data_IF_826809991666
#
_entry.id   IF_826809991666
#
_cell.length_a   1.000
_cell.length_b   1.000
_cell.length_c   1.000
_cell.angle_alpha   90.00
_cell.angle_beta   90.00
_cell.angle_gamma   90.00
#
_symmetry.space_group_name_H-M   'P 1'
#
loop_
_entity.id
_entity.type
_entity.pdbx_description
1 polymer ?
#
# COMPACT_ATOMS: atom_id res chain seq x y z
N UNK A 1 23.29 27.33 -4.89
CA UNK A 1 22.12 26.64 -4.01
C UNK A 1 21.49 25.80 -4.89
N UNK A 2 21.42 24.61 -4.90
CA UNK A 2 21.14 23.42 -5.44
C UNK A 2 19.93 23.00 -4.75
N UNK A 3 18.50 23.04 -5.63
CA UNK A 3 17.49 22.69 -4.62
C UNK A 3 16.92 21.23 -5.53
N UNK A 4 17.06 20.47 -4.73
CA UNK A 4 16.96 19.10 -4.73
C UNK A 4 15.38 18.81 -4.64
N UNK A 5 14.22 19.26 -5.70
CA UNK A 5 12.77 19.06 -5.62
C UNK A 5 12.54 17.60 -5.29
N UNK A 6 12.32 17.16 -3.94
CA UNK A 6 12.02 15.90 -3.20
C UNK A 6 10.45 15.50 -4.11
N UNK A 7 10.46 14.96 -4.89
CA UNK A 7 9.04 14.60 -5.53
C UNK A 7 8.34 13.24 -4.49
N UNK A 8 7.68 14.33 -3.93
CA UNK A 8 7.06 13.35 -2.84
C UNK A 8 5.75 12.60 -3.53
N UNK A 9 5.50 11.25 -3.86
CA UNK A 9 4.45 10.59 -4.34
C UNK A 9 3.20 10.61 -4.05
N UNK A 10 2.40 11.15 -4.89
CA UNK A 10 1.50 11.15 -4.55
C UNK A 10 0.23 9.79 -3.85
N UNK A 11 0.36 9.95 -2.23
CA UNK A 11 -0.28 8.92 -1.89
C UNK A 11 -1.70 9.03 -2.71
N UNK A 12 -2.02 7.67 -3.46
CA UNK A 12 -3.62 7.66 -3.48
C UNK A 12 -4.37 7.50 -1.98
N UNK A 13 -5.13 8.30 -1.91
CA UNK A 13 -5.82 8.80 -0.67
C UNK A 13 -6.68 7.60 -0.78
N UNK A 14 -6.76 6.73 0.12
CA UNK A 14 -8.44 5.95 0.03
C UNK A 14 -9.54 6.21 -0.54
N UNK A 15 -10.26 6.18 -1.77
CA UNK A 15 -11.74 6.36 -2.08
C UNK A 15 -12.60 6.01 -1.21
N UNK A 16 -13.27 7.49 -0.76
CA UNK A 16 -14.78 7.29 0.07
C UNK A 16 -15.81 7.74 -0.68
N UNK A 17 -16.83 6.86 -0.58
CA UNK A 17 -18.31 7.06 -1.56
C UNK A 17 -19.08 7.31 0.09
N UNK A 18 -20.39 7.99 -0.54
CA UNK A 18 -21.45 8.35 0.24
C UNK A 18 -22.97 7.90 -0.50
N UNK A 19 -23.82 7.87 0.16
CA UNK A 19 -24.99 7.24 -0.74
C UNK A 19 -26.27 7.25 0.18
N UNK A 20 -27.06 8.52 0.60
CA UNK A 20 -28.08 8.25 2.23
C UNK A 20 -27.17 8.67 3.68
N UNK A 21 -27.13 8.00 3.98
CA UNK A 21 -26.87 7.24 5.35
C UNK A 21 -25.51 6.22 5.63
N UNK A 22 -25.40 6.43 4.28
CA UNK A 22 -24.60 5.01 4.19
C UNK A 22 -23.03 5.37 3.43
N UNK A 23 -21.58 5.35 4.06
CA UNK A 23 -20.65 6.02 3.42
C UNK A 23 -19.78 4.84 3.72
N UNK A 24 -19.03 4.49 2.45
CA UNK A 24 -17.72 3.72 2.60
C UNK A 24 -16.34 4.10 2.53
N UNK A 25 -15.16 3.77 2.69
CA UNK A 25 -13.92 3.93 2.43
C UNK A 25 -13.60 2.39 1.33
N UNK A 26 -12.88 2.59 0.37
CA UNK A 26 -12.26 1.37 -0.24
C UNK A 26 -10.86 1.35 0.21
N UNK A 27 -10.64 0.17 0.24
CA UNK A 27 -9.51 -0.09 0.36
C UNK A 27 -8.72 -1.46 -0.28
N UNK A 28 -7.62 -1.34 -1.16
CA UNK A 28 -7.40 -2.58 -1.80
C UNK A 28 -5.51 -2.78 -1.94
N UNK A 29 -5.55 -3.69 -1.23
CA UNK A 29 -3.97 -4.36 -1.10
C UNK A 29 -2.53 -4.31 -1.51
N UNK A 30 -1.92 -3.92 -2.13
CA UNK A 30 -1.15 -3.64 -0.87
C UNK A 30 -1.28 -1.78 -0.86
N UNK A 31 -1.53 -1.19 -1.83
CA UNK A 31 -1.06 0.23 -1.80
C UNK A 31 -2.37 1.13 -2.14
N UNK A 32 -4.03 0.46 -2.34
CA UNK A 32 -4.85 1.06 -3.89
C UNK A 32 -4.50 0.80 -4.99
N UNK A 33 -3.28 0.10 -5.88
CA UNK A 33 -2.90 0.09 -6.74
C UNK A 33 -2.66 -1.04 -7.29
N UNK A 34 -4.10 -2.12 -7.49
CA UNK A 34 -4.06 -3.49 -7.93
C UNK A 34 -3.47 -3.86 -9.41
N UNK A 35 -2.88 -4.75 -9.49
CA UNK A 35 -2.26 -5.27 -10.55
C UNK A 35 -2.93 -6.45 -11.59
N UNK A 36 -2.81 -6.16 -12.59
CA UNK A 36 -3.61 -7.44 -12.82
C UNK A 36 -3.32 -8.52 -13.25
N UNK A 37 -3.86 -9.79 -13.19
CA UNK A 37 -3.88 -11.04 -12.79
C UNK A 37 -3.26 -11.21 -11.91
N UNK A 38 -2.93 -10.71 -10.47
CA UNK A 38 -2.70 -10.76 -9.07
C UNK A 38 -4.26 -10.80 -8.52
N UNK A 39 -4.10 -11.22 -7.39
CA UNK A 39 -5.72 -11.39 -6.70
C UNK A 39 -5.46 -10.32 -5.35
N UNK A 40 -6.02 -9.32 -5.70
CA UNK A 40 -5.95 -8.49 -4.51
C UNK A 40 -7.01 -7.97 -3.37
N UNK A 41 -6.18 -8.55 -1.87
CA UNK A 41 -7.34 -8.14 -1.24
C UNK A 41 -7.88 -6.72 -1.03
N UNK A 42 -9.47 -7.06 -0.95
CA UNK A 42 -10.03 -5.81 -0.93
C UNK A 42 -11.34 -6.01 -0.52
N UNK A 43 -11.73 -4.30 0.35
CA UNK A 43 -12.27 -4.12 1.28
C UNK A 43 -13.04 -2.84 1.61
N UNK A 44 -14.09 -2.72 2.01
CA UNK A 44 -14.73 -1.60 2.17
C UNK A 44 -15.32 -1.46 3.69
N UNK A 45 -14.60 -0.27 4.38
CA UNK A 45 -14.69 0.27 5.83
C UNK A 45 -16.43 0.68 5.50
N UNK A 46 -17.41 0.12 5.62
CA UNK A 46 -18.89 0.56 5.85
C UNK A 46 -19.46 1.04 7.14
N UNK A 47 -19.85 2.80 6.95
CA UNK A 47 -20.35 2.98 7.96
C UNK A 47 -21.21 3.59 7.80
N UNK A 48 -22.49 3.83 8.82
CA UNK A 48 -23.58 5.00 8.58
C UNK A 48 -22.95 6.36 9.34
N UNK A 49 -23.91 6.84 9.20
CA UNK A 49 -24.12 8.89 9.28
C UNK A 49 -23.73 8.58 10.97
N UNK A 50 -22.56 9.15 11.29
CA UNK A 50 -21.88 9.55 12.81
C UNK A 50 -20.46 8.74 12.85
N UNK A 51 -20.53 7.94 11.69
CA UNK A 51 -19.25 7.01 11.76
C UNK A 51 -19.74 5.66 12.33
N UNK A 52 -20.41 4.87 13.03
CA UNK A 52 -20.77 3.70 13.08
C UNK A 52 -20.71 3.22 12.17
N UNK A 53 -19.62 1.93 12.18
CA UNK A 53 -19.22 0.51 11.68
C UNK A 53 -20.82 -0.51 11.30
N UNK A 54 -20.73 -0.37 10.02
CA UNK A 54 -21.56 -1.33 9.42
C UNK A 54 -21.22 -2.94 9.09
N UNK A 55 -21.15 -4.09 10.34
CA UNK A 55 -20.66 -5.02 9.59
C UNK A 55 -21.05 -6.04 9.00
N UNK A 56 -20.62 -6.63 8.05
CA UNK A 56 -21.43 -7.51 6.77
C UNK A 56 -22.12 -8.77 6.94
N UNK A 57 -22.48 -9.11 8.56
CA UNK A 57 -23.38 -9.52 8.74
C UNK A 57 -24.59 -8.96 9.21
N UNK A 58 -24.61 -7.58 9.19
CA UNK A 58 -25.38 -6.67 9.35
C UNK A 58 -26.21 -6.09 7.80
N UNK A 59 -25.39 -6.44 6.86
CA UNK A 59 -25.66 -6.41 5.40
C UNK A 59 -26.04 -7.32 4.14
N UNK A 60 -26.75 -7.45 3.94
CA UNK A 60 -26.88 -7.81 2.59
C UNK A 60 -26.71 -7.18 1.29
N UNK A 61 -25.25 -7.30 1.62
CA UNK A 61 -24.36 -6.79 0.32
C UNK A 61 -23.98 -7.70 -0.94
N UNK A 62 -23.94 -6.68 -1.78
CA UNK A 62 -23.31 -7.50 -3.57
C UNK A 62 -22.34 -6.45 -3.47
N UNK A 63 -20.82 -7.22 -4.72
CA UNK A 63 -20.35 -6.48 -5.16
C UNK A 63 -20.35 -7.03 -6.77
N UNK A 64 -19.88 -5.99 -7.63
CA UNK A 64 -20.36 -5.72 -9.18
C UNK A 64 -19.25 -5.15 -9.41
N UNK A 65 -17.95 -6.16 -9.82
CA UNK A 65 -16.82 -5.56 -11.01
C UNK A 65 -17.39 -4.99 -12.34
N UNK A 66 -16.89 -4.32 -12.81
CA UNK A 66 -16.93 -3.96 -14.63
C UNK A 66 -16.03 -3.41 -14.88
N UNK A 67 -15.45 -3.56 -16.04
CA UNK A 67 -14.47 -2.40 -16.71
C UNK A 67 -15.15 -1.37 -17.43
N UNK A 68 -14.16 -0.26 -17.43
CA UNK A 68 -14.52 0.74 -18.41
C UNK A 68 -13.53 0.79 -19.60
N UNK A 69 -14.10 1.65 -20.56
CA UNK A 69 -15.98 2.68 -20.79
C UNK A 69 -16.61 0.78 -20.85
N UNK A 70 -18.06 1.17 -21.02
CA UNK A 70 -18.60 0.02 -20.64
C UNK A 70 -20.11 0.59 -21.44
N UNK A 71 -20.83 -0.18 -22.02
CA UNK A 71 -22.42 0.10 -22.41
C UNK A 71 -22.86 -0.01 -21.05
N UNK A 72 -24.15 0.95 -20.84
CA UNK A 72 -25.04 0.95 -19.52
C UNK A 72 -25.88 -0.77 -19.32
N UNK A 73 -25.92 -1.39 -20.62
CA UNK A 73 -26.54 -2.82 -20.22
C UNK A 73 -25.35 -3.86 -20.73
N UNK A 74 -23.88 -3.46 -20.09
CA UNK A 74 -23.20 -4.78 -19.57
C UNK A 74 -22.99 -5.17 -18.91
N UNK A 75 -23.25 -6.26 -18.62
CA UNK A 75 -22.91 -7.29 -17.51
C UNK A 75 -22.12 -7.07 -16.30
N UNK A 76 -21.82 -7.15 -15.17
CA UNK A 76 -20.22 -7.62 -14.06
C UNK A 76 -19.57 -8.26 -14.97
N UNK A 77 -18.08 -8.18 -15.03
CA UNK A 77 -17.08 -9.14 -15.90
C UNK A 77 -17.05 -10.31 -14.15
N UNK A 78 -17.81 -9.72 -12.73
CA UNK A 78 -17.50 -10.51 -11.82
C UNK A 78 -18.08 -9.92 -10.85
N UNK A 79 -18.93 -11.12 -9.93
CA UNK A 79 -19.87 -10.64 -8.64
C UNK A 79 -19.06 -12.03 -7.26
N UNK A 80 -17.81 -11.27 -6.55
CA UNK A 80 -17.20 -11.86 -5.98
C UNK A 80 -18.15 -11.87 -4.97
N UNK A 81 -18.12 -13.03 -3.71
CA UNK A 81 -18.71 -13.36 -2.72
C UNK A 81 -18.25 -12.00 -1.76
N UNK A 82 -18.81 -11.87 -0.86
CA UNK A 82 -18.32 -10.95 0.12
C UNK A 82 -18.18 -11.47 1.41
N UNK A 83 -16.72 -11.63 2.36
CA UNK A 83 -16.68 -12.49 3.22
C UNK A 83 -16.47 -11.28 4.84
N UNK A 84 -16.35 -11.82 5.71
CA UNK A 84 -16.50 -10.92 7.45
C UNK A 84 -14.49 -10.36 7.28
N UNK A 85 -14.28 -9.27 6.90
CA UNK A 85 -12.89 -9.27 7.16
C UNK A 85 -12.46 -7.95 8.36
N UNK A 86 -11.61 -8.74 9.05
CA UNK A 86 -11.09 -7.34 10.17
C UNK A 86 -9.32 -6.71 9.40
N UNK A 87 -9.43 -5.22 9.61
CA UNK A 87 -8.36 -4.64 8.77
C UNK A 87 -8.45 -3.60 9.34
N UNK A 88 -7.09 -3.19 9.79
CA UNK A 88 -6.88 -1.66 10.28
C UNK A 88 -7.54 -1.85 11.91
N UNK A 89 -8.56 -0.35 11.94
CA UNK A 89 -9.28 -0.52 12.88
C UNK A 89 -10.69 -1.37 12.84
N UNK A 90 -10.86 -1.77 11.81
CA UNK A 90 -12.36 -2.30 11.50
C UNK A 90 -12.63 -3.94 11.62
N UNK A 91 -13.88 -4.35 11.95
CA UNK A 91 -14.15 -5.52 12.56
C UNK A 91 -15.06 -5.96 11.63
N UNK A 92 -15.06 -7.23 10.99
CA UNK A 92 -16.31 -8.12 10.10
C UNK A 92 -16.88 -7.05 9.04
N UNK A 93 -15.98 -6.16 8.72
CA UNK A 93 -16.31 -5.11 7.41
C UNK A 93 -16.25 -6.55 6.10
N UNK A 94 -16.97 -5.98 5.10
CA UNK A 94 -17.27 -6.46 3.90
C UNK A 94 -15.82 -6.57 3.45
N UNK A 95 -15.35 -7.50 2.92
CA UNK A 95 -14.01 -7.78 2.20
C UNK A 95 -14.21 -9.08 1.33
N UNK A 96 -13.15 -9.14 -0.17
CA UNK A 96 -13.04 -10.29 -0.65
C UNK A 96 -11.79 -10.40 -1.12
N UNK A 97 -11.57 -11.44 -2.16
CA UNK A 97 -9.82 -11.22 -3.35
C UNK A 97 -10.42 -10.53 -4.72
N UNK A 98 -10.14 -9.94 -5.14
CA UNK A 98 -9.92 -9.69 -6.72
C UNK A 98 -9.10 -10.06 -7.49
N UNK A 99 -9.29 -10.91 -8.46
CA UNK A 99 -8.10 -10.94 -9.51
C UNK A 99 -8.56 -9.96 -10.89
N UNK A 100 -7.53 -8.67 -11.19
CA UNK A 100 -8.35 -8.23 -12.33
C UNK A 100 -7.54 -8.51 -13.64
N UNK A 101 -8.35 -8.80 -14.72
CA UNK A 101 -7.92 -9.73 -15.54
C UNK A 101 -6.85 -8.99 -16.46
N UNK A 102 -6.94 -7.53 -16.85
CA UNK A 102 -6.30 -6.70 -17.77
C UNK A 102 -5.88 -5.41 -17.17
N UNK A 103 -4.68 -4.76 -17.10
CA UNK A 103 -4.81 -3.04 -17.11
C UNK A 103 -5.72 -2.41 -17.27
N UNK A 104 -5.96 -1.14 -16.71
CA UNK A 104 -7.14 -0.04 -17.07
C UNK A 104 -8.26 0.08 -16.24
N UNK A 105 -8.89 0.82 -16.34
CA UNK A 105 -9.91 1.68 -15.92
C UNK A 105 -11.06 0.76 -15.38
N UNK A 106 -11.73 0.53 -14.07
CA UNK A 106 -12.58 -1.02 -13.84
C UNK A 106 -13.68 -0.03 -12.95
N UNK A 107 -14.89 0.02 -12.49
CA UNK A 107 -15.72 0.21 -11.34
C UNK A 107 -16.29 -0.48 -10.78
N UNK A 108 -15.99 -0.62 -9.22
CA UNK A 108 -17.13 -1.47 -8.58
C UNK A 108 -17.86 -0.83 -7.49
N UNK A 109 -18.72 -1.59 -7.87
CA UNK A 109 -20.10 -1.31 -7.20
C UNK A 109 -20.76 -2.11 -6.24
N UNK A 110 -20.45 -1.47 -5.01
CA UNK A 110 -20.82 -2.20 -3.81
C UNK A 110 -22.12 -1.67 -3.48
N UNK A 111 -23.32 -2.72 -3.64
CA UNK A 111 -24.48 -2.40 -3.19
C UNK A 111 -25.57 -2.85 -1.75
N UNK A 112 -26.30 -2.48 -1.21
CA UNK A 112 -26.58 -3.39 -0.04
C UNK A 112 -28.14 -3.04 0.97
N UNK A 113 -28.51 -3.40 1.52
CA UNK A 113 -29.24 -2.87 2.36
C UNK A 113 -29.33 -3.73 4.00
N UNK A 114 -30.18 -3.51 4.67
CA UNK A 114 -30.13 -4.15 6.22
C UNK A 114 -29.98 -5.45 5.88
N UNK A 115 -29.58 -6.50 6.45
CA UNK A 115 -30.46 -7.87 6.39
C UNK A 115 -31.26 -7.83 7.69
N UNK A 116 -31.14 -7.54 8.60
CA UNK A 116 -32.05 -6.96 9.54
C UNK A 116 -32.50 -6.12 10.40
N UNK A 117 -33.78 -5.11 10.05
CA UNK A 117 -34.09 -4.01 10.96
C UNK A 117 -34.33 -2.90 9.62
N UNK A 118 -34.54 -1.77 10.41
CA UNK A 118 -34.26 -1.09 9.01
C UNK A 118 -32.93 0.46 9.53
N UNK A 119 -31.95 -0.20 10.03
CA UNK A 119 -31.07 0.50 10.85
C UNK A 119 -30.23 1.22 9.90
N UNK A 120 -30.65 1.49 8.54
CA UNK A 120 -29.58 1.95 7.35
C UNK A 120 -30.51 2.11 6.00
N UNK A 121 -30.30 2.86 5.21
CA UNK A 121 -31.11 2.92 4.04
C UNK A 121 -30.14 1.77 2.73
N UNK A 122 -31.35 1.44 2.35
CA UNK A 122 -30.33 0.54 0.95
C UNK A 122 -29.63 1.77 0.04
N UNK A 123 -28.48 1.51 -0.57
CA UNK A 123 -27.51 2.35 -0.98
C UNK A 123 -26.72 1.39 -2.45
N UNK A 124 -26.37 2.17 -2.93
CA UNK A 124 -25.26 2.00 -3.85
C UNK A 124 -23.96 2.72 -4.44
N UNK A 125 -22.84 2.29 -3.70
CA UNK A 125 -21.87 3.20 -3.99
C UNK A 125 -20.96 2.22 -5.21
N UNK A 126 -20.18 3.66 -6.00
CA UNK A 126 -19.39 3.04 -7.04
C UNK A 126 -17.60 3.52 -7.12
N UNK A 127 -16.77 2.85 -6.62
CA UNK A 127 -15.76 3.16 -6.85
C UNK A 127 -14.79 3.12 -8.33
N UNK A 128 -13.99 4.21 -8.70
CA UNK A 128 -12.98 3.33 -9.71
C UNK A 128 -12.19 3.86 -9.14
N UNK A 129 -11.26 2.92 -10.07
CA UNK A 129 -10.09 1.97 -10.01
C UNK A 129 -9.86 1.88 -11.30
N UNK A 130 -7.97 1.90 -11.19
CA UNK A 130 -7.28 1.85 -12.12
C UNK A 130 -6.45 0.47 -11.75
N UNK A 131 -6.20 -0.13 -12.57
CA UNK A 131 -5.36 -1.11 -12.34
C UNK A 131 -4.43 -1.14 -13.30
N UNK A 132 -2.86 -1.26 -12.45
CA UNK A 132 -1.53 -1.05 -13.12
C UNK A 132 -1.36 -2.59 -13.94
N UNK A 133 -0.71 -2.59 -14.47
CA UNK A 133 0.77 -3.85 -15.26
C UNK A 133 0.72 -4.79 -14.56
N UNK A 134 0.54 -6.21 -14.66
CA UNK A 134 0.73 -7.11 -13.94
C UNK A 134 2.15 -7.54 -14.75
N UNK A 135 2.82 -8.09 -13.19
CA UNK A 135 3.93 -8.94 -13.43
C UNK A 135 3.69 -9.80 -14.47
N UNK A 136 4.48 -9.81 -15.62
CA UNK A 136 4.15 -10.90 -16.81
C UNK A 136 5.58 -12.06 -16.03
N UNK A 137 4.86 -12.91 -15.33
CA UNK A 137 5.30 -13.81 -15.43
C UNK A 137 5.68 -14.78 -16.68
N UNK A 138 6.65 -14.66 -17.43
CA UNK A 138 7.35 -14.88 -18.24
C UNK A 138 7.31 -16.33 -17.54
N UNK A 139 6.76 -17.64 -18.36
CA UNK A 139 6.62 -18.85 -18.65
C UNK A 139 7.88 -19.06 -19.22
N UNK A 140 8.81 -19.05 -18.95
CA UNK A 140 10.08 -19.72 -19.54
C UNK A 140 10.56 -20.73 -18.39
N UNK A 141 9.49 -21.80 -18.20
CA UNK A 141 9.80 -23.12 -17.84
C UNK A 141 10.20 -24.17 -19.03
N UNK A 142 11.09 -23.60 -19.24
CA UNK A 142 12.12 -25.03 -20.12
C UNK A 142 12.00 -25.78 -18.45
N UNK A 143 11.55 -27.32 -19.48
CA UNK A 143 11.21 -28.47 -18.85
C UNK A 143 13.04 -28.83 -18.61
N UNK A 144 13.42 -28.93 -16.89
CA UNK A 144 14.40 -29.93 -16.97
C UNK A 144 14.33 -30.84 -16.01
N UNK A 145 13.93 -31.88 -15.73
CA UNK A 145 14.14 -32.59 -14.23
C UNK A 145 15.69 -32.96 -14.86
N UNK A 146 16.04 -32.72 -13.38
CA UNK A 146 17.30 -33.07 -12.93
C UNK A 146 17.49 -32.63 -11.15
N UNK A 147 17.24 -34.26 -10.74
CA UNK A 147 17.09 -34.51 -9.33
C UNK A 147 18.38 -35.49 -9.12
N UNK A 148 19.20 -34.82 -8.40
CA UNK A 148 20.32 -35.30 -7.59
C UNK A 148 21.30 -34.87 -7.65
N UNK A 149 21.68 -33.97 -5.94
CA UNK A 149 22.59 -34.72 -4.83
C UNK A 149 23.49 -33.92 -4.25
N UNK A 150 22.84 -33.84 -3.20
CA UNK A 150 23.29 -33.18 -2.14
C UNK A 150 24.85 -34.14 -1.60
N UNK A 151 25.70 -33.86 -1.58
CA UNK A 151 27.27 -33.57 -0.31
C UNK A 151 28.95 -33.26 -0.70
N UNK A 152 28.94 -32.09 0.03
CA UNK A 152 30.17 -31.94 0.82
C UNK A 152 31.90 -31.61 -0.29
N UNK A 153 31.72 -30.50 -0.71
CA UNK A 153 33.29 -30.09 0.36
C UNK A 153 33.92 -28.65 -0.29
N UNK A 154 33.88 -27.98 0.31
CA UNK A 154 34.62 -26.76 0.29
C UNK A 154 35.89 -26.38 -1.10
N UNK A 155 36.17 -25.61 -1.67
CA UNK A 155 37.08 -24.87 -2.14
C UNK A 155 37.05 -22.94 -1.84
N UNK A 156 37.72 -22.27 -1.67
CA UNK A 156 38.00 -21.05 -0.95
C UNK A 156 38.31 -20.41 -2.61
N UNK A 157 37.99 -19.25 -3.20
CA UNK A 157 38.82 -18.31 -3.77
C UNK A 157 38.16 -17.19 -3.90
N UNK A 158 39.97 -16.65 -3.27
CA UNK A 158 39.92 -15.46 -2.94
C UNK A 158 40.37 -14.42 -3.75
N UNK A 159 39.78 -13.74 -4.90
CA UNK A 159 40.11 -12.75 -5.59
C UNK A 159 40.29 -11.66 -5.37
N UNK A 160 40.86 -10.90 -4.70
CA UNK A 160 41.61 -9.69 -4.15
C UNK A 160 41.29 -8.67 -5.58
N UNK A 161 40.97 -7.52 -4.82
CA UNK A 161 41.50 -6.28 -5.66
C UNK A 161 41.12 -5.31 -4.97
N UNK A 162 42.53 -4.57 -4.72
CA UNK A 162 43.19 -3.57 -3.64
C UNK A 162 42.03 -2.40 -4.04
N UNK A 163 41.79 -1.66 -2.60
CA UNK A 163 41.74 -0.32 -2.88
C UNK A 163 42.77 -0.01 -1.55
N UNK A 164 43.83 0.86 -1.81
CA UNK A 164 45.17 1.36 -1.20
C UNK A 164 44.48 2.63 -0.14
N UNK A 165 44.41 2.53 1.13
CA UNK A 165 44.85 3.42 2.10
C UNK A 165 46.15 3.35 3.24
N UNK A 166 46.97 4.05 2.73
CA UNK A 166 48.25 4.08 2.75
C UNK A 166 48.26 4.62 4.86
N UNK A 167 48.45 3.49 5.25
CA UNK A 167 48.70 3.60 6.67
C UNK A 167 50.31 3.86 7.28
N UNK A 168 50.81 5.15 7.64
CA UNK A 168 52.35 4.62 8.50
C UNK A 168 52.04 4.43 9.88
N UNK A 169 53.27 3.83 10.36
CA UNK A 169 52.95 3.16 11.91
C UNK A 169 53.80 3.94 12.77
N UNK A 170 53.27 4.81 13.45
CA UNK A 170 53.83 5.29 14.08
C UNK A 170 53.92 4.52 16.10
N UNK A 171 54.74 4.47 16.96
CA UNK A 171 54.78 3.97 18.48
C UNK A 171 54.11 4.84 19.11
N UNK A 172 53.68 3.94 19.97
CA UNK A 172 52.50 4.02 21.21
C UNK A 172 53.57 5.36 22.59
N UNK A 173 53.63 5.95 21.95
CA UNK A 173 54.32 6.69 23.64
C UNK A 173 54.39 8.12 23.35
N UNK A 174 53.68 9.05 22.68
CA UNK A 174 53.85 10.41 22.14
C UNK A 174 52.27 11.26 22.61
N UNK A 175 52.10 10.92 24.19
CA UNK A 175 50.92 12.30 24.58
C UNK A 175 51.65 13.00 25.18
N UNK A 176 51.49 14.03 23.52
CA UNK A 176 51.94 16.41 23.77
C UNK A 176 50.77 16.43 23.93
N UNK A 177 50.84 17.23 24.90
CA UNK A 177 49.86 18.35 24.58
C UNK A 177 49.80 19.65 23.87
N UNK A 178 47.88 20.14 23.22
CA UNK A 178 47.72 21.02 22.41
C UNK A 178 46.17 21.51 22.72
N UNK A 179 46.01 21.94 23.33
CA UNK A 179 44.76 22.77 23.76
C UNK A 179 44.98 24.03 22.88
N UNK A 180 43.78 24.60 22.39
CA UNK A 180 43.37 26.60 22.46
C UNK A 180 42.05 26.16 21.54
N UNK A 181 40.81 26.46 22.09
CA UNK A 181 40.06 27.32 23.05
C UNK A 181 40.45 28.94 22.01
N UNK A 182 39.02 29.07 21.00
CA UNK A 182 38.57 30.40 20.58
C UNK A 182 36.86 30.01 21.08
N UNK A 183 36.29 30.32 22.31
CA UNK A 183 35.29 31.18 22.97
C UNK A 183 34.15 32.03 21.83
N UNK A 184 33.22 32.08 22.13
CA UNK A 184 32.00 33.61 22.18
C UNK A 184 31.17 34.25 21.05
N UNK A 185 30.36 33.41 20.98
CA UNK A 185 29.55 33.97 19.83
C UNK A 185 27.86 34.13 20.03
N UNK A 186 27.51 34.38 21.41
CA UNK A 186 26.64 35.31 22.15
C UNK A 186 25.64 35.21 21.67
N UNK A 187 24.48 34.38 22.48
CA UNK A 187 23.01 34.27 22.72
C UNK A 187 22.74 35.84 23.30
N UNK A 188 22.38 36.35 22.00
CA UNK A 188 21.84 38.16 22.63
C UNK A 188 20.67 38.23 21.29
N UNK A 189 19.79 37.78 21.39
CA UNK A 189 18.31 38.15 21.07
C UNK A 189 17.42 38.20 22.56
N UNK A 190 17.54 39.48 23.05
CA UNK A 190 16.75 39.83 24.25
C UNK A 190 15.28 40.94 23.39
N UNK A 191 14.76 40.12 23.64
CA UNK A 191 13.07 40.80 24.63
C UNK A 191 13.93 42.51 24.56
N UNK A 192 12.79 43.40 23.74
CA UNK A 192 12.25 44.24 23.97
C UNK A 192 12.25 45.52 22.67
N UNK A 193 11.12 46.10 22.27
CA UNK A 193 9.58 46.19 22.82
C UNK A 193 8.71 46.91 21.40
N UNK A 194 7.41 46.51 21.36
CA UNK A 194 6.17 47.79 22.18
C UNK A 194 6.73 49.21 22.31
N UNK A 195 6.22 49.39 21.27
CA UNK A 195 5.50 50.95 21.08
C UNK A 195 4.84 50.99 20.68
#
# INVERSE_FOLDING_TARGET
MNFLSFLIPSALAHKTEVSQDVGATLHIEPDDTPRAGEAAQTWFALTRKGGKVIPLKECDCQLAVYSEPRKATAEPLAQPSLEPVSAERYQGIPGTKITFPKPGAYKLELSGKPANDDSFKPFTLKFDVTVAAGTNKSTNQSNNNQQETQTSQEIKNVNTIQTEEQTFPLPIWAIGLGALVIIGGIFAVMRRGRS
#
